data_IF_802044458674
#
_entry.id   IF_802044458674
#
_cell.length_a   1.000
_cell.length_b   1.000
_cell.length_c   1.000
_cell.angle_alpha   90.00
_cell.angle_beta   90.00
_cell.angle_gamma   90.00
#
_symmetry.space_group_name_H-M   'P 1'
#
loop_
_entity.id
_entity.type
_entity.pdbx_description
1 polymer ?
#
# COMPACT_ATOMS: atom_id res chain seq x y z
N UNK A 1 -7.18 -8.37 9.13
CA UNK A 1 -6.43 -9.34 8.88
C UNK A 1 -4.96 -9.50 8.63
N UNK A 2 -3.63 -10.00 9.06
CA UNK A 2 -2.25 -9.69 8.93
C UNK A 2 -2.18 -10.22 7.51
N UNK A 3 -0.81 -9.67 7.51
CA UNK A 3 -0.19 -10.08 5.84
C UNK A 3 -0.07 -11.68 5.09
N UNK A 4 0.36 -11.99 6.56
CA UNK A 4 0.69 -13.79 6.10
C UNK A 4 -0.93 -14.40 5.95
N UNK A 5 -1.97 -14.20 6.44
CA UNK A 5 -3.07 -14.83 6.14
C UNK A 5 -3.94 -14.41 4.97
N UNK A 6 -3.41 -12.97 5.12
CA UNK A 6 -4.45 -12.44 3.63
C UNK A 6 -3.87 -12.70 2.68
N UNK A 7 -2.40 -13.32 2.53
CA UNK A 7 -1.73 -13.59 1.13
C UNK A 7 -2.21 -15.38 1.49
N UNK A 8 -2.60 -15.88 2.19
CA UNK A 8 -3.27 -17.38 2.16
C UNK A 8 -4.49 -17.47 1.44
N UNK A 9 -5.33 -16.26 1.75
CA UNK A 9 -6.71 -16.21 1.51
C UNK A 9 -6.43 -15.71 -0.15
N UNK A 10 -5.61 -14.72 -0.67
CA UNK A 10 -5.25 -14.69 -2.06
C UNK A 10 -4.38 -15.79 -2.85
N UNK A 11 -4.33 -16.98 -2.02
CA UNK A 11 -3.27 -18.06 -3.05
C UNK A 11 -4.41 -19.00 -3.19
N UNK A 12 -5.62 -19.30 -2.11
CA UNK A 12 -6.49 -20.81 -2.12
C UNK A 12 -7.94 -20.10 -2.75
N UNK A 13 -7.81 -18.60 -3.33
CA UNK A 13 -9.40 -18.51 -3.41
C UNK A 13 -9.52 -18.57 -5.03
N UNK A 14 -11.00 -19.34 -5.47
CA UNK A 14 -11.04 -19.73 -6.38
C UNK A 14 -11.14 -19.21 -7.59
N UNK A 15 -10.47 -19.18 -8.85
CA UNK A 15 -10.95 -18.20 -10.37
C UNK A 15 -11.90 -17.93 -10.20
N UNK A 16 -12.35 -16.62 -11.26
CA UNK A 16 -13.58 -16.33 -11.68
C UNK A 16 -14.52 -16.02 -10.72
N UNK A 17 -14.37 -15.96 -8.99
CA UNK A 17 -14.82 -15.57 -7.31
C UNK A 17 -14.39 -14.25 -7.60
N UNK A 18 -15.36 -13.22 -6.58
CA UNK A 18 -15.33 -12.65 -5.81
C UNK A 18 -14.95 -13.10 -4.34
N UNK A 19 -14.25 -12.45 -3.95
CA UNK A 19 -13.23 -12.63 -2.27
C UNK A 19 -14.18 -11.25 -1.75
N UNK A 20 -14.88 -10.66 -0.95
CA UNK A 20 -14.77 -9.46 -0.28
C UNK A 20 -13.93 -9.95 1.17
N UNK A 21 -13.01 -9.05 1.16
CA UNK A 21 -11.86 -9.10 2.56
C UNK A 21 -11.99 -7.95 3.07
N UNK A 22 -12.95 -6.98 2.68
CA UNK A 22 -13.60 -6.41 3.86
C UNK A 22 -14.99 -5.35 3.14
N UNK A 23 -15.57 -4.88 4.86
CA UNK A 23 -16.73 -4.52 4.17
C UNK A 23 -17.24 -3.58 5.62
N UNK A 24 -17.51 -2.15 5.17
CA UNK A 24 -18.07 -1.29 6.14
C UNK A 24 -18.97 -0.10 5.63
N UNK A 25 -20.30 -0.51 6.28
CA UNK A 25 -21.74 0.23 5.87
C UNK A 25 -21.57 0.17 3.65
N UNK A 26 -21.24 0.82 2.93
CA UNK A 26 -21.66 0.95 1.37
C UNK A 26 -20.09 0.86 0.76
N UNK A 27 -19.33 0.52 1.81
CA UNK A 27 -18.15 0.31 1.14
C UNK A 27 -17.52 -0.82 1.03
N UNK A 28 -17.12 -1.70 -0.03
CA UNK A 28 -16.61 -2.89 0.09
C UNK A 28 -15.51 -2.82 -0.70
N UNK A 29 -14.12 -3.55 0.18
CA UNK A 29 -12.79 -4.38 -0.34
C UNK A 29 -13.00 -5.48 -0.73
N UNK A 30 -13.03 -6.02 -2.37
CA UNK A 30 -12.89 -7.26 -2.61
C UNK A 30 -11.80 -7.36 -3.69
N UNK A 31 -11.67 -8.89 -3.65
CA UNK A 31 -10.60 -9.71 -4.41
C UNK A 31 -10.97 -10.31 -6.03
N UNK A 32 -10.91 -10.11 -7.20
CA UNK A 32 -11.41 -11.04 -8.36
C UNK A 32 -9.91 -11.83 -8.97
N UNK A 33 -10.19 -13.17 -9.14
CA UNK A 33 -9.10 -13.69 -10.02
C UNK A 33 -9.56 -14.20 -11.23
N UNK A 34 -8.98 -13.88 -12.13
CA UNK A 34 -9.61 -13.81 -13.47
C UNK A 34 -8.83 -15.35 -13.86
N UNK A 35 -10.00 -16.12 -14.75
CA UNK A 35 -9.18 -17.34 -15.18
C UNK A 35 -8.63 -16.90 -16.59
N UNK A 36 -8.96 -15.67 -16.85
CA UNK A 36 -8.57 -15.68 -18.50
C UNK A 36 -7.92 -13.71 -18.12
N UNK A 37 -6.37 -14.02 -19.14
CA UNK A 37 -5.62 -12.66 -19.00
C UNK A 37 -6.39 -12.10 -20.15
N UNK A 38 -6.10 -10.37 -20.28
CA UNK A 38 -6.29 -10.15 -21.27
C UNK A 38 -5.35 -10.20 -22.36
N UNK A 39 -5.65 -9.55 -23.63
CA UNK A 39 -4.18 -9.52 -24.46
C UNK A 39 -3.19 -8.54 -24.37
N UNK A 40 -3.42 -7.57 -23.50
CA UNK A 40 -2.35 -6.40 -22.74
C UNK A 40 -1.24 -7.74 -22.12
N UNK A 41 -1.36 -8.75 -21.03
CA UNK A 41 -1.57 -9.02 -19.87
C UNK A 41 -0.91 -10.49 -20.34
N UNK A 42 -1.15 -10.99 -21.83
CA UNK A 42 -0.82 -12.50 -22.08
C UNK A 42 0.48 -13.00 -21.58
N UNK A 43 1.51 -12.10 -21.34
CA UNK A 43 2.60 -12.61 -20.75
C UNK A 43 2.77 -13.06 -19.26
N UNK A 44 1.80 -13.04 -18.62
CA UNK A 44 1.28 -12.51 -16.91
C UNK A 44 1.17 -14.02 -16.54
N UNK A 45 1.46 -14.52 -15.26
CA UNK A 45 1.62 -15.89 -14.93
C UNK A 45 -0.21 -15.93 -14.25
N UNK A 46 -1.39 -16.16 -14.76
CA UNK A 46 -2.41 -16.44 -14.52
C UNK A 46 -2.33 -16.75 -13.47
N UNK A 47 -1.58 -18.05 -12.83
CA UNK A 47 -1.98 -18.22 -11.18
C UNK A 47 -1.20 -17.06 -10.30
N UNK A 48 -0.84 -16.32 -10.69
CA UNK A 48 -0.48 -15.13 -9.30
C UNK A 48 -1.34 -14.05 -9.92
N UNK A 49 -2.10 -13.93 -10.45
CA UNK A 49 -2.79 -12.32 -10.96
C UNK A 49 -4.18 -12.89 -10.47
N UNK A 50 -4.25 -11.77 -9.51
CA UNK A 50 -5.70 -11.18 -8.76
C UNK A 50 -5.68 -9.65 -9.00
N UNK A 51 -7.24 -9.42 -9.03
CA UNK A 51 -7.19 -8.19 -8.96
C UNK A 51 -8.11 -7.41 -7.61
N UNK A 52 -7.72 -6.06 -6.90
CA UNK A 52 -8.32 -5.43 -5.96
C UNK A 52 -9.44 -4.31 -6.70
N UNK A 53 -10.33 -4.80 -6.04
CA UNK A 53 -11.76 -3.82 -6.40
C UNK A 53 -12.12 -3.15 -5.31
N UNK A 54 -12.40 -2.06 -5.01
CA UNK A 54 -13.04 -0.36 -4.39
C UNK A 54 -14.63 -0.65 -4.85
N UNK A 55 -15.65 -0.98 -3.97
CA UNK A 55 -16.88 -0.56 -4.05
C UNK A 55 -17.71 0.62 -3.20
N UNK A 56 -18.13 2.03 -3.17
CA UNK A 56 -18.45 2.58 -2.97
C UNK A 56 -19.72 3.42 -3.29
N UNK A 57 -20.65 2.80 -2.95
CA UNK A 57 -21.99 3.22 -3.21
C UNK A 57 -22.32 2.52 -4.28
N UNK A 58 -23.07 3.16 -5.30
CA UNK A 58 -22.45 2.43 -7.25
C UNK A 58 -21.74 2.28 -7.35
N UNK A 59 -20.82 2.33 -7.47
CA UNK A 59 -19.08 2.91 -7.95
C UNK A 59 -18.24 1.97 -7.39
N UNK A 60 -17.86 1.19 -8.82
CA UNK A 60 -16.53 0.07 -8.78
C UNK A 60 -15.61 0.24 -9.26
N UNK A 61 -14.74 0.10 -8.84
CA UNK A 61 -13.76 1.00 -9.47
C UNK A 61 -11.97 -0.22 -9.17
N UNK A 62 -11.13 -0.11 -9.47
CA UNK A 62 -9.86 -0.51 -9.27
C UNK A 62 -9.01 0.38 -9.06
N UNK A 63 -9.03 0.62 -7.52
CA UNK A 63 -7.90 1.46 -7.18
C UNK A 63 -6.29 1.14 -7.61
N UNK A 64 -5.58 2.40 -7.22
CA UNK A 64 -4.06 1.98 -7.80
C UNK A 64 -3.29 2.81 -6.79
N UNK A 65 -2.01 2.65 -6.50
CA UNK A 65 -0.79 2.75 -5.76
C UNK A 65 -1.65 4.38 -5.14
N UNK A 66 -1.18 5.03 -6.37
CA UNK A 66 -1.65 6.58 -6.45
C UNK A 66 -2.46 6.78 -5.24
N UNK A 67 -3.72 6.09 -4.93
CA UNK A 67 -4.88 6.82 -4.18
C UNK A 67 -4.48 6.47 -2.67
N UNK A 68 -3.59 6.02 -2.06
CA UNK A 68 -3.07 5.46 -0.81
C UNK A 68 -2.34 6.34 -0.73
N UNK A 69 -1.05 7.15 -1.55
CA UNK A 69 -0.25 7.94 -1.43
C UNK A 69 -1.18 9.23 -1.32
N UNK A 70 -1.94 9.74 -1.86
CA UNK A 70 -2.83 11.11 -1.99
C UNK A 70 -3.81 10.90 -0.88
N UNK A 71 -4.32 9.84 -0.50
CA UNK A 71 -4.78 10.08 0.76
C UNK A 71 -4.19 10.30 2.29
N UNK A 72 -3.07 9.38 2.11
CA UNK A 72 -2.03 9.76 3.23
C UNK A 72 -1.50 11.07 3.49
N UNK A 73 -1.26 11.65 2.13
CA UNK A 73 -0.77 13.22 2.15
C UNK A 73 -2.01 13.87 3.05
N UNK A 74 -3.28 13.94 2.14
CA UNK A 74 -4.24 14.74 2.19
C UNK A 74 -4.53 14.63 4.26
N UNK A 75 -3.97 13.62 4.79
CA UNK A 75 -4.31 13.51 6.03
C UNK A 75 -3.68 14.06 7.05
N UNK A 76 -2.32 13.94 6.26
CA UNK A 76 -0.85 14.64 7.67
C UNK A 76 -1.32 15.76 7.24
N UNK A 77 -1.67 16.58 6.21
CA UNK A 77 -1.85 17.75 5.62
C UNK A 77 -2.94 18.84 6.82
N UNK A 78 -3.74 17.88 6.93
CA UNK A 78 -5.31 18.37 8.35
C UNK A 78 -4.36 17.94 9.33
N UNK A 79 -3.63 17.06 9.85
CA UNK A 79 -3.22 16.54 11.11
C UNK A 79 -1.49 15.94 11.18
N UNK A 80 -0.67 17.55 11.03
CA UNK A 80 0.89 17.17 11.12
C UNK A 80 0.99 16.49 12.40
N UNK A 81 0.03 17.37 13.53
CA UNK A 81 0.75 16.16 14.83
C UNK A 81 0.53 14.81 14.88
N UNK A 82 -0.03 14.02 14.36
CA UNK A 82 -0.02 12.39 14.04
C UNK A 82 0.79 11.67 13.05
N UNK A 83 1.64 12.48 12.15
CA UNK A 83 2.20 12.16 10.91
C UNK A 83 3.71 10.85 11.52
N UNK A 84 3.92 10.91 13.43
CA UNK A 84 4.56 10.14 13.39
C UNK A 84 3.95 8.59 13.65
N UNK A 85 2.64 8.47 14.68
CA UNK A 85 1.54 7.48 15.04
C UNK A 85 1.10 7.07 13.49
N UNK A 86 1.06 8.13 12.40
CA UNK A 86 0.65 7.44 10.85
C UNK A 86 2.30 6.35 9.99
N UNK A 87 3.20 7.10 10.09
CA UNK A 87 4.28 6.53 9.71
C UNK A 87 4.58 5.44 10.21
N UNK A 88 4.66 5.28 11.56
CA UNK A 88 4.72 3.46 12.35
C UNK A 88 3.73 3.16 11.71
N UNK A 89 2.13 3.03 11.81
CA UNK A 89 1.35 2.12 11.50
C UNK A 89 1.52 1.60 10.22
N UNK A 90 1.52 2.12 9.32
CA UNK A 90 2.17 2.22 7.98
C UNK A 90 3.26 1.40 7.93
N UNK A 91 4.17 1.62 8.63
CA UNK A 91 5.65 0.98 8.92
C UNK A 91 5.24 -0.77 9.05
N UNK A 92 4.27 -1.00 10.65
CA UNK A 92 3.74 -1.86 10.67
C UNK A 92 3.07 -2.62 9.93
N UNK A 93 2.19 -2.23 8.96
CA UNK A 93 1.57 -2.72 8.11
C UNK A 93 2.71 -3.43 6.89
N UNK A 94 3.41 -2.82 6.50
CA UNK A 94 4.50 -3.18 5.80
C UNK A 94 5.34 -3.91 6.22
N UNK A 95 5.51 -4.75 7.46
CA UNK A 95 6.09 -5.74 8.34
C UNK A 95 5.20 -6.65 8.37
N UNK A 96 3.90 -6.74 7.72
CA UNK A 96 3.05 -7.61 7.65
C UNK A 96 2.03 -7.58 8.77
N UNK A 97 1.92 -6.85 9.78
CA UNK A 97 0.89 -6.16 10.86
C UNK A 97 -0.35 -6.40 10.45
N UNK A 98 -1.46 -6.57 11.13
CA UNK A 98 -3.11 -5.96 10.55
C UNK A 98 -3.68 -4.82 10.55
N UNK A 99 -3.66 -4.30 9.45
CA UNK A 99 -4.54 -3.11 8.99
C UNK A 99 -5.60 -2.53 10.15
N UNK A 100 -6.65 -3.33 10.23
CA UNK A 100 -7.25 -2.94 11.25
C UNK A 100 -7.13 -2.76 12.58
N UNK A 101 -6.12 -3.53 12.84
CA UNK A 101 -5.70 -3.31 14.22
C UNK A 101 -4.60 -2.11 14.40
N UNK A 102 -3.18 -1.89 13.79
CA UNK A 102 -2.65 -1.05 13.61
C UNK A 102 -3.65 0.48 12.96
N UNK A 103 -4.44 0.71 13.18
CA UNK A 103 -5.03 1.77 12.82
C UNK A 103 -6.43 2.01 13.38
N UNK A 104 -6.50 1.47 14.37
CA UNK A 104 -8.12 1.18 15.11
C UNK A 104 -8.05 2.71 16.15
N UNK A 105 -6.73 2.65 16.89
CA UNK A 105 -7.13 4.23 17.19
C UNK A 105 -6.63 5.55 16.34
N UNK A 106 -6.07 5.45 15.75
CA UNK A 106 -5.70 6.30 14.68
C UNK A 106 -7.11 6.83 13.66
N UNK A 107 -8.23 5.75 14.14
CA UNK A 107 -9.34 5.85 13.14
C UNK A 107 -10.41 6.57 13.48
N UNK A 108 -9.81 7.01 14.86
CA UNK A 108 -11.04 7.37 16.14
C UNK A 108 -10.80 9.21 15.91
N UNK A 109 -9.84 9.24 15.26
CA UNK A 109 -9.23 10.80 14.96
C UNK A 109 -9.82 11.25 13.63
N UNK A 110 -10.54 12.42 13.84
CA UNK A 110 -11.18 13.60 13.23
C UNK A 110 -10.25 13.99 11.97
N UNK A 111 -10.06 13.74 10.55
CA UNK A 111 -9.00 14.33 9.44
C UNK A 111 -10.05 14.92 8.53
N UNK A 112 -9.94 16.20 7.79
CA UNK A 112 -10.52 16.71 7.37
C UNK A 112 -10.58 17.11 5.79
N UNK A 113 -9.56 16.17 5.47
CA UNK A 113 -9.20 15.91 3.86
C UNK A 113 -8.75 14.25 4.21
N UNK A 114 -9.71 13.36 3.50
CA UNK A 114 -9.16 11.89 3.05
C UNK A 114 -9.87 11.80 2.09
N UNK A 115 -9.61 10.46 1.32
CA UNK A 115 -10.37 9.90 0.20
C UNK A 115 -11.57 8.87 0.35
N UNK A 116 -10.92 7.79 1.09
CA UNK A 116 -11.71 6.70 2.00
C UNK A 116 -10.90 6.70 3.35
N UNK A 117 -12.28 5.84 4.24
CA UNK A 117 -11.94 5.36 5.55
C UNK A 117 -10.20 4.84 5.58
N UNK A 118 -9.71 5.29 6.92
CA UNK A 118 -8.44 5.00 7.03
C UNK A 118 -7.70 3.20 7.20
N UNK A 119 -8.97 2.60 8.06
CA UNK A 119 -9.00 1.52 8.32
C UNK A 119 -8.95 0.77 6.39
N UNK A 120 -9.55 1.11 5.03
CA UNK A 120 -9.27 0.52 4.36
C UNK A 120 -8.06 1.56 3.40
N UNK A 121 -7.74 2.51 3.55
CA UNK A 121 -6.18 3.05 2.93
C UNK A 121 -4.60 1.81 3.81
N UNK A 122 -5.28 1.35 4.76
CA UNK A 122 -4.05 0.33 5.43
C UNK A 122 -4.48 -0.84 4.93
N UNK A 123 -5.76 -1.70 4.18
CA UNK A 123 -6.07 -2.79 3.70
C UNK A 123 -5.41 -2.65 2.30
N UNK A 124 -5.50 -1.73 1.78
CA UNK A 124 -5.38 -1.38 -0.30
C UNK A 124 -3.86 -1.76 0.38
N UNK A 125 -3.25 -0.63 1.08
CA UNK A 125 -1.82 -0.69 1.21
C UNK A 125 -0.89 -2.09 1.58
N UNK A 126 -1.46 -2.96 2.20
CA UNK A 126 -1.69 -4.63 2.79
C UNK A 126 -1.58 -5.03 1.18
N UNK A 127 -2.50 -4.86 0.69
CA UNK A 127 -3.13 -5.58 -0.76
C UNK A 127 -1.82 -5.46 -1.75
N UNK A 128 -1.69 -4.37 -2.24
CA UNK A 128 -0.96 -3.87 -3.28
C UNK A 128 0.87 -4.19 -2.28
N UNK A 129 1.20 -4.38 -1.45
CA UNK A 129 2.23 -5.10 -1.20
C UNK A 129 2.03 -6.55 -1.38
N UNK A 130 0.94 -7.18 -1.26
CA UNK A 130 0.61 -8.81 -1.64
C UNK A 130 0.86 -8.65 -3.39
N UNK A 131 0.34 -8.23 -3.72
CA UNK A 131 0.56 -8.08 -5.25
C UNK A 131 1.91 -7.77 -5.91
N UNK A 132 2.67 -6.85 -5.50
CA UNK A 132 3.80 -6.61 -5.51
C UNK A 132 4.71 -7.94 -5.03
N UNK A 133 4.85 -8.76 -3.94
CA UNK A 133 5.08 -9.60 -3.76
C UNK A 133 4.88 -10.81 -4.52
N UNK A 134 3.88 -10.90 -4.70
CA UNK A 134 3.24 -11.91 -5.39
C UNK A 134 3.21 -12.66 -6.95
N UNK A 135 3.02 -11.24 -7.88
CA UNK A 135 3.01 -11.08 -9.53
C UNK A 135 4.33 -10.37 -9.98
N UNK A 136 4.69 -9.66 -8.88
CA UNK A 136 6.84 -9.19 -9.90
C UNK A 136 7.47 -10.05 -9.85
N UNK A 137 7.58 -9.74 -11.47
CA UNK A 137 8.85 -11.12 -11.51
C UNK A 137 10.41 -10.73 -12.48
N UNK A 138 10.08 -9.32 -12.58
CA UNK A 138 11.19 -8.52 -12.95
C UNK A 138 12.53 -8.05 -12.20
N UNK A 139 13.25 -7.86 -12.70
CA UNK A 139 14.41 -7.01 -11.60
C UNK A 139 14.47 -6.12 -11.23
N UNK A 140 13.97 -5.74 -9.63
CA UNK A 140 13.70 -4.50 -8.74
C UNK A 140 14.93 -3.95 -8.76
N UNK A 141 15.16 -2.48 -7.85
CA UNK A 141 16.13 -2.12 -7.82
C UNK A 141 16.61 -2.05 -6.23
N UNK A 142 15.20 -2.52 -6.09
CA UNK A 142 14.64 -2.83 -4.54
C UNK A 142 15.22 -4.46 -4.14
N UNK A 143 15.32 -4.36 -2.94
CA UNK A 143 15.41 -5.76 -2.24
C UNK A 143 14.63 -5.51 -0.88
N UNK A 144 13.43 -5.48 -0.65
CA UNK A 144 12.60 -6.43 -1.82
C UNK A 144 12.00 -5.79 -2.15
N UNK A 145 11.31 -5.87 -3.10
CA UNK A 145 10.76 -4.70 -4.62
C UNK A 145 9.67 -3.87 -3.86
N UNK A 146 9.05 -4.67 -2.67
CA UNK A 146 8.09 -4.00 -2.46
C UNK A 146 8.20 -2.44 -1.07
N UNK A 147 9.55 -2.27 -1.39
CA UNK A 147 10.47 -1.62 -0.89
C UNK A 147 10.11 0.00 -1.52
N UNK A 148 9.97 -0.03 -3.02
CA UNK A 148 9.43 0.82 -3.78
C UNK A 148 8.33 1.69 -3.18
N UNK A 149 7.47 0.87 -2.81
CA UNK A 149 5.78 1.56 -2.36
C UNK A 149 5.76 2.06 -1.30
N UNK A 150 6.83 1.13 -0.31
CA UNK A 150 6.96 1.69 0.93
C UNK A 150 7.49 2.91 1.04
N UNK A 151 8.42 3.35 0.27
CA UNK A 151 9.40 4.83 0.42
C UNK A 151 8.90 5.50 0.19
N UNK A 152 7.47 5.22 -1.61
CA UNK A 152 6.56 6.14 -1.57
C UNK A 152 5.24 6.60 -0.53
N UNK A 153 4.61 5.59 0.18
CA UNK A 153 4.16 5.87 1.44
C UNK A 153 4.74 6.95 2.48
N UNK A 154 6.29 6.45 2.60
CA UNK A 154 6.85 7.61 3.80
C UNK A 154 6.99 8.94 3.21
N UNK A 155 7.61 9.20 2.17
CA UNK A 155 7.56 10.38 1.77
C UNK A 155 6.12 11.41 1.53
N UNK A 156 5.33 10.26 0.95
CA UNK A 156 3.79 11.31 0.87
C UNK A 156 3.47 11.49 2.40
N UNK A 157 3.59 11.03 3.51
CA UNK A 157 3.07 10.44 4.88
C UNK A 157 4.16 12.27 5.65
N UNK A 158 5.72 11.99 4.98
CA UNK A 158 6.51 12.94 5.43
C UNK A 158 6.14 14.22 5.34
N UNK A 159 6.04 14.62 3.85
CA UNK A 159 5.27 15.43 2.94
C UNK A 159 6.44 16.46 2.48
N UNK A 160 7.88 16.11 2.25
CA UNK A 160 8.53 17.18 1.85
C UNK A 160 8.37 18.22 0.98
N UNK A 161 7.81 18.04 -0.09
CA UNK A 161 7.51 18.92 -1.09
C UNK A 161 5.64 19.13 -1.18
N UNK A 162 5.47 19.97 -2.66
CA UNK A 162 4.14 19.50 -2.83
C UNK A 162 3.56 18.85 -3.20
N UNK A 163 2.62 18.16 -3.35
CA UNK A 163 1.50 17.33 -3.77
C UNK A 163 1.72 16.67 -5.14
N UNK A 164 1.61 17.69 -6.15
CA UNK A 164 1.75 17.51 -7.49
C UNK A 164 2.99 17.16 -7.84
N UNK A 165 4.28 17.60 -7.30
CA UNK A 165 5.58 17.48 -7.76
C UNK A 165 5.87 16.07 -6.95
N UNK A 166 4.92 15.58 -5.60
CA UNK A 166 5.24 13.81 -5.29
C UNK A 166 4.29 13.14 -6.34
N UNK A 167 3.20 13.40 -6.71
CA UNK A 167 2.34 12.37 -7.69
C UNK A 167 2.81 12.70 -9.14
N UNK A 168 3.68 13.76 -9.59
CA UNK A 168 3.95 13.62 -11.18
C UNK A 168 5.80 12.62 -11.02
N UNK A 169 6.51 12.76 -10.06
CA UNK A 169 7.48 12.18 -9.85
C UNK A 169 7.37 10.64 -9.56
N UNK A 170 5.82 10.43 -8.72
CA UNK A 170 5.47 8.93 -9.35
C UNK A 170 4.84 8.31 -10.16
N UNK A 171 4.37 8.82 -10.90
CA UNK A 171 3.79 8.86 -11.97
C UNK A 171 4.45 8.52 -13.28
N UNK A 172 5.69 9.24 -12.93
CA UNK A 172 7.15 9.36 -13.52
C UNK A 172 7.97 8.15 -13.78
N UNK A 173 7.40 7.54 -12.55
CA UNK A 173 8.23 5.99 -12.25
C UNK A 173 9.60 6.52 -11.64
N UNK A 174 9.74 7.76 -10.94
CA UNK A 174 10.92 7.73 -10.47
C UNK A 174 11.16 6.94 -9.09
N UNK A 175 12.12 6.72 -8.46
CA UNK A 175 12.35 5.91 -6.92
C UNK A 175 12.06 6.86 -5.61
N UNK A 176 11.61 6.97 -4.85
CA UNK A 176 11.44 7.44 -3.65
C UNK A 176 12.97 8.21 -2.92
N UNK A 177 13.05 9.10 -2.52
CA UNK A 177 13.94 9.48 -1.83
C UNK A 177 15.02 8.70 -0.99
N UNK A 178 16.04 8.61 -1.36
CA UNK A 178 17.20 7.53 -1.25
C UNK A 178 17.06 7.45 0.99
N UNK A 179 16.47 8.43 1.43
CA UNK A 179 16.38 8.46 3.09
C UNK A 179 15.35 8.05 3.76
N UNK A 180 14.34 7.44 2.67
CA UNK A 180 13.33 6.54 3.18
C UNK A 180 13.56 4.88 3.21
N UNK A 181 14.72 4.26 2.36
CA UNK A 181 14.70 3.65 1.53
C UNK A 181 16.00 2.66 1.87
N UNK A 182 17.23 3.96 1.88
CA UNK A 182 18.55 3.48 2.14
C UNK A 182 19.10 2.79 2.65
N UNK A 183 18.54 2.52 4.36
CA UNK A 183 18.79 1.79 5.17
C UNK A 183 18.21 0.16 5.15
N UNK A 184 17.39 0.29 4.79
CA UNK A 184 16.32 -1.23 4.21
C UNK A 184 16.66 -1.83 3.08
N UNK A 185 16.98 -1.72 1.95
CA UNK A 185 16.98 -1.79 0.79
C UNK A 185 18.54 -2.58 0.98
N UNK A 186 18.58 -3.76 0.73
CA UNK A 186 19.60 -5.29 0.80
C UNK A 186 20.25 -5.11 -0.51
N UNK A 187 20.21 -4.23 -1.37
CA UNK A 187 20.74 -3.64 -2.65
C UNK A 187 21.86 -2.99 -2.61
N UNK A 188 21.17 -1.52 -1.38
CA UNK A 188 21.98 -0.47 -1.23
C UNK A 188 23.15 -0.81 -0.16
N UNK A 189 24.33 -0.14 -0.73
CA UNK A 189 25.47 0.13 0.42
C UNK A 189 25.23 0.37 1.48
N UNK A 190 24.46 0.86 2.43
CA UNK A 190 23.99 1.69 3.58
C UNK A 190 22.90 0.88 4.49
N UNK A 191 22.15 -0.54 3.99
CA UNK A 191 21.72 -1.63 4.62
C UNK A 191 22.16 -1.63 6.04
N UNK A 192 21.07 -1.74 6.95
CA UNK A 192 21.51 -2.18 8.07
C UNK A 192 20.42 -2.41 8.54
N UNK A 193 20.21 -3.99 8.88
CA UNK A 193 19.41 -4.91 9.61
C UNK A 193 18.75 -4.84 10.70
N UNK A 194 19.70 -3.36 11.60
CA UNK A 194 19.10 -3.40 13.05
C UNK A 194 18.51 -1.70 13.28
N UNK A 195 17.54 -1.98 12.44
CA UNK A 195 16.94 -0.08 12.02
C UNK A 195 16.31 -0.19 13.25
N UNK A 196 16.43 1.04 14.18
CA UNK A 196 15.58 1.62 15.18
C UNK A 196 13.91 2.38 13.64
N UNK A 197 13.18 2.35 14.43
CA UNK A 197 11.73 2.59 14.20
C UNK A 197 11.45 4.21 14.01
N UNK A 198 11.20 4.10 12.90
CA UNK A 198 10.85 5.52 12.03
C UNK A 198 12.52 6.15 11.34
N UNK A 199 13.69 5.51 11.45
CA UNK A 199 14.96 5.99 11.20
C UNK A 199 15.02 6.63 10.30
N UNK A 200 14.19 7.47 9.95
CA UNK A 200 13.79 8.44 8.38
C UNK A 200 13.31 9.55 8.49
N UNK A 201 13.14 9.74 9.73
CA UNK A 201 12.44 11.40 9.93
C UNK A 201 13.06 12.02 11.09
N UNK A 202 14.63 12.09 11.65
CA UNK A 202 15.67 12.15 12.27
C UNK A 202 17.00 13.11 11.13
#
# INVERSE_FOLDING_TARGET
MDKQAMFKVIKEFPFDTNKVVYKKDDLEVYLFRPSKLSKRFESYDVQKNFQIWLKEEERTFRPNHLRVMIDLNLRIRSRVDLKKKLLLAFDNIFYGADPEKELKELSKETFEHFLNDLVVIGILSQLFIIEQEYGYHKESKFDPPTLFFQGWIREFIDNPKEIDNLCMSVCNGQPPLAKYVKFENKKDKKHNPKLKSLWYID
#
